data_IF_812423792274
#
_entry.id   IF_812423792274
#
_cell.length_a   1.000
_cell.length_b   1.000
_cell.length_c   1.000
_cell.angle_alpha   90.00
_cell.angle_beta   90.00
_cell.angle_gamma   90.00
#
_symmetry.space_group_name_H-M   'P 1'
#
loop_
_entity.id
_entity.type
_entity.pdbx_description
1 polymer ?
#
# COMPACT_ATOMS: atom_id res chain seq x y z
N UNK A 1 -0.58 -12.49 -5.39
CA UNK A 1 -1.36 -11.14 -4.52
C UNK A 1 -1.35 -11.74 -2.72
N UNK A 2 -0.21 -11.92 -2.62
CA UNK A 2 0.05 -12.92 -1.18
C UNK A 2 -0.37 -11.42 -0.04
N UNK A 3 0.74 -10.29 -0.11
CA UNK A 3 0.85 -8.80 0.28
C UNK A 3 -0.73 -8.57 0.61
N UNK A 4 -1.39 -8.79 0.06
CA UNK A 4 -2.91 -8.28 0.11
C UNK A 4 -4.02 -9.02 1.36
N UNK A 5 -3.55 -10.60 0.81
CA UNK A 5 -4.09 -11.39 1.88
C UNK A 5 -3.49 -11.40 3.19
N UNK A 6 -1.72 -10.64 3.02
CA UNK A 6 -1.24 -11.08 4.50
C UNK A 6 -1.84 -9.87 4.98
N UNK A 7 -1.99 -8.50 4.61
CA UNK A 7 -2.39 -7.05 5.34
C UNK A 7 -3.70 -7.58 5.36
N UNK A 8 -4.81 -7.94 4.68
CA UNK A 8 -6.12 -8.01 5.02
C UNK A 8 -6.33 -8.94 6.50
N UNK A 9 -5.55 -10.20 6.64
CA UNK A 9 -5.37 -11.10 7.85
C UNK A 9 -5.39 -10.12 9.08
N UNK A 10 -4.37 -9.41 8.77
CA UNK A 10 -4.07 -8.01 10.00
C UNK A 10 -4.84 -7.10 10.17
N UNK A 11 -5.98 -6.80 9.73
CA UNK A 11 -6.79 -6.00 10.12
C UNK A 11 -7.66 -6.32 10.95
N UNK A 12 -7.48 -5.57 12.30
CA UNK A 12 -8.37 -5.71 13.84
C UNK A 12 -8.31 -7.15 14.06
N UNK A 13 -9.32 -7.46 14.52
CA UNK A 13 -9.79 -8.83 15.14
C UNK A 13 -10.85 -9.29 14.34
N UNK A 14 -10.90 -10.97 14.55
CA UNK A 14 -12.02 -11.82 13.56
C UNK A 14 -13.38 -11.05 13.73
N UNK A 15 -14.18 -10.60 14.67
CA UNK A 15 -15.05 -9.96 14.43
C UNK A 15 -15.19 -8.74 13.54
N UNK A 16 -14.03 -8.03 13.62
CA UNK A 16 -13.80 -6.89 12.31
C UNK A 16 -13.97 -7.17 11.20
N UNK A 17 -12.67 -8.38 10.93
CA UNK A 17 -13.06 -9.03 9.61
C UNK A 17 -14.27 -9.64 9.10
N UNK A 18 -14.63 -10.22 9.80
CA UNK A 18 -16.17 -10.86 9.10
C UNK A 18 -17.14 -9.76 8.90
N UNK A 19 -16.78 -8.77 9.05
CA UNK A 19 -18.05 -7.60 8.79
C UNK A 19 -17.66 -7.02 8.16
N UNK A 20 -16.05 -6.31 8.04
CA UNK A 20 -15.37 -5.09 7.28
C UNK A 20 -15.73 -5.63 5.66
N UNK A 21 -15.26 -4.64 4.91
CA UNK A 21 -14.90 -5.03 3.67
C UNK A 21 -13.57 -4.09 2.76
N UNK A 22 -13.12 -5.03 2.41
CA UNK A 22 -11.79 -4.39 1.58
C UNK A 22 -12.16 -2.21 1.10
N UNK A 23 -13.23 -2.10 0.71
CA UNK A 23 -13.64 -0.73 0.12
C UNK A 23 -14.07 0.05 1.17
N UNK A 24 -14.61 -0.56 2.32
CA UNK A 24 -14.91 0.32 3.84
C UNK A 24 -13.72 0.59 4.49
N UNK A 25 -12.67 -0.55 4.26
CA UNK A 25 -11.11 0.06 4.85
C UNK A 25 -10.69 1.42 4.13
N UNK A 26 -10.68 0.96 2.51
CA UNK A 26 -10.34 2.38 1.81
C UNK A 26 -11.19 3.84 1.91
N UNK A 27 -12.38 3.62 2.27
CA UNK A 27 -13.29 4.82 2.54
C UNK A 27 -13.12 5.52 3.65
N UNK A 28 -13.16 4.73 4.71
CA UNK A 28 -12.75 5.45 6.03
C UNK A 28 -11.42 5.63 6.55
N UNK A 29 -10.44 5.87 4.55
CA UNK A 29 -9.35 6.93 5.02
C UNK A 29 -8.18 6.86 6.22
N UNK A 30 -7.86 5.66 7.27
CA UNK A 30 -7.22 5.88 8.39
C UNK A 30 -6.19 5.78 7.70
N UNK A 31 -5.28 6.83 8.27
CA UNK A 31 -3.68 6.38 7.96
C UNK A 31 -3.20 5.84 7.95
N UNK A 32 -3.29 4.50 9.12
CA UNK A 32 -3.11 2.92 9.19
C UNK A 32 -4.07 1.77 9.05
N UNK A 33 -4.55 2.52 7.92
CA UNK A 33 -5.35 1.04 6.93
C UNK A 33 -4.58 0.18 6.74
N UNK A 34 -4.35 -0.95 6.70
CA UNK A 34 -3.18 -1.87 6.32
C UNK A 34 -3.31 -2.08 4.90
N UNK A 35 -4.79 -2.63 4.25
CA UNK A 35 -4.54 -2.90 3.12
C UNK A 35 -4.47 -1.69 1.87
N UNK A 36 -4.47 -0.42 2.57
CA UNK A 36 -4.74 0.92 1.70
C UNK A 36 -2.43 0.40 0.56
N UNK A 37 -1.54 0.46 1.77
CA UNK A 37 -0.50 0.89 1.01
C UNK A 37 -0.18 -0.51 0.20
N UNK A 38 -0.90 -1.84 0.30
CA UNK A 38 -1.14 -2.55 -0.46
C UNK A 38 -1.28 -2.44 -1.73
N UNK A 39 -2.54 -1.97 -1.59
CA UNK A 39 -3.41 -1.49 -2.63
C UNK A 39 -2.55 -0.23 -3.96
N UNK A 40 -1.85 0.47 -2.82
CA UNK A 40 -0.93 1.58 -3.58
C UNK A 40 -0.02 0.97 -4.47
N UNK A 41 0.77 0.12 -3.78
CA UNK A 41 2.20 -1.09 -4.27
C UNK A 41 1.54 -1.36 -5.15
N UNK A 42 0.42 -1.95 -5.64
CA UNK A 42 -0.14 -2.75 -6.82
C UNK A 42 -0.88 -1.48 -7.92
N UNK A 43 -0.74 -0.29 -7.81
CA UNK A 43 -1.57 0.42 -8.80
C UNK A 43 -2.73 0.47 -8.68
N UNK A 44 -3.69 0.11 -7.66
CA UNK A 44 -4.90 -0.46 -7.63
C UNK A 44 -5.73 0.91 -8.01
N UNK A 45 -6.87 0.51 -9.26
CA UNK A 45 -7.93 1.54 -9.92
C UNK A 45 -9.53 1.93 -8.92
N UNK A 46 -9.85 2.00 -8.31
CA UNK A 46 -11.04 2.56 -7.84
C UNK A 46 -12.30 2.65 -8.86
N UNK A 47 -13.01 2.06 -8.68
CA UNK A 47 -14.86 2.34 -9.75
C UNK A 47 -15.58 2.77 -8.83
N UNK A 48 -16.30 3.99 -9.26
CA UNK A 48 -16.98 5.26 -8.14
C UNK A 48 -18.03 5.36 -9.16
N UNK A 49 -19.37 4.65 -8.87
CA UNK A 49 -20.57 4.95 -9.88
C UNK A 49 -21.00 6.00 -9.31
N UNK A 50 -22.00 6.53 -9.49
CA UNK A 50 -23.09 7.41 -9.30
C UNK A 50 -24.20 7.54 -10.15
N UNK A 51 -25.70 8.24 -9.81
CA UNK A 51 -26.79 8.61 -10.94
C UNK A 51 -26.07 9.06 -12.18
N UNK A 52 -25.22 9.64 -12.62
CA UNK A 52 -24.68 10.17 -13.50
C UNK A 52 -23.48 9.46 -14.21
N UNK A 53 -23.14 9.09 -13.71
CA UNK A 53 -22.04 8.16 -14.33
C UNK A 53 -20.94 6.93 -13.74
N UNK A 54 -20.25 6.94 -14.56
CA UNK A 54 -19.15 6.08 -13.86
C UNK A 54 -17.65 6.53 -13.96
N UNK A 55 -16.82 6.63 -13.03
CA UNK A 55 -15.53 7.17 -13.19
C UNK A 55 -14.36 6.20 -12.15
N UNK A 56 -13.46 6.10 -13.15
CA UNK A 56 -11.97 5.55 -12.54
C UNK A 56 -10.99 6.32 -11.75
N UNK A 57 -10.73 6.09 -10.65
CA UNK A 57 -9.63 6.75 -9.67
C UNK A 57 -8.82 6.04 -9.44
N UNK A 58 -7.48 7.00 -9.78
CA UNK A 58 -6.13 5.94 -9.09
C UNK A 58 -6.38 5.83 -7.61
N UNK A 59 -5.65 4.84 -6.39
CA UNK A 59 -5.71 4.55 -5.48
C UNK A 59 -4.56 5.66 -4.96
N UNK A 60 -3.68 6.08 -5.57
CA UNK A 60 -2.38 6.81 -5.44
C UNK A 60 -3.15 8.20 -5.52
N UNK A 61 -3.05 9.02 -4.43
CA UNK A 61 -4.20 10.50 -4.12
C UNK A 61 -5.41 10.32 -4.06
N UNK A 62 -6.31 9.16 -4.05
CA UNK A 62 -7.84 9.16 -3.31
C UNK A 62 -7.45 9.62 -2.31
N UNK A 63 -6.63 9.49 -1.28
CA UNK A 63 -6.78 10.08 0.19
C UNK A 63 -6.58 11.32 0.51
N UNK A 64 -7.45 12.22 0.97
CA UNK A 64 -7.22 13.35 1.12
C UNK A 64 -6.53 13.97 2.35
N UNK A 65 -6.81 12.79 3.67
CA UNK A 65 -6.36 12.99 4.35
C UNK A 65 -7.14 12.23 5.94
N UNK A 66 -6.82 12.22 7.24
CA UNK A 66 -7.66 11.30 8.07
C UNK A 66 -9.23 11.70 7.60
N UNK A 67 -9.73 10.73 7.52
CA UNK A 67 -11.54 10.15 7.31
C UNK A 67 -11.86 11.07 6.39
N UNK A 68 -11.21 11.40 4.84
CA UNK A 68 -11.33 12.31 3.96
C UNK A 68 -10.41 11.40 3.01
N UNK A 69 -11.48 11.20 1.69
CA UNK A 69 -11.02 10.54 0.49
C UNK A 69 -11.17 11.81 -0.90
N UNK A 70 -11.43 11.09 -2.19
CA UNK A 70 -11.86 11.97 -3.10
C UNK A 70 -13.27 11.73 -4.09
N UNK A 71 -13.79 10.91 -3.44
CA UNK A 71 -15.09 10.39 -3.34
C UNK A 71 -16.00 11.36 -3.51
N UNK A 72 -16.93 11.52 -3.99
CA UNK A 72 -17.83 12.58 -4.29
C UNK A 72 -19.72 12.26 -3.82
N UNK A 73 -20.01 13.44 -3.42
CA UNK A 73 -21.41 13.26 -2.48
C UNK A 73 -22.57 12.21 -3.77
N UNK A 74 -22.87 11.43 -3.38
CA UNK A 74 -23.82 10.58 -4.57
C UNK A 74 -22.70 9.11 -5.26
N UNK A 75 -21.35 9.03 -4.76
CA UNK A 75 -20.91 8.28 -5.62
C UNK A 75 -20.52 7.14 -4.64
N UNK A 76 -20.71 6.06 -4.97
CA UNK A 76 -20.03 5.22 -4.58
C UNK A 76 -19.13 3.87 -4.65
N UNK A 77 -18.17 3.53 -4.43
CA UNK A 77 -16.82 2.57 -4.32
C UNK A 77 -17.76 1.08 -4.92
N UNK A 78 -17.55 0.76 -6.17
CA UNK A 78 -18.36 -0.50 -6.30
C UNK A 78 -17.17 -1.78 -6.85
N UNK A 79 -16.38 -1.15 -7.39
CA UNK A 79 -15.30 -2.12 -7.69
C UNK A 79 -13.63 -1.46 -7.39
N UNK A 80 -12.61 -2.78 -7.33
CA UNK A 80 -11.09 -2.20 -6.95
C UNK A 80 -10.34 -3.02 -7.66
N UNK A 81 -10.24 -2.32 -9.02
CA UNK A 81 -9.49 -3.07 -10.04
C UNK A 81 -7.69 -3.14 -9.64
N UNK A 82 -7.10 -4.39 -9.74
CA UNK A 82 -6.01 -4.62 -9.74
C UNK A 82 -5.04 -5.15 -10.53
N UNK A 83 -4.21 -4.35 -11.25
CA UNK A 83 -3.90 -4.72 -12.81
C UNK A 83 -3.00 -6.19 -12.50
N UNK A 84 -3.13 -6.83 -13.44
CA UNK A 84 -2.25 -8.23 -13.25
C UNK A 84 -0.91 -8.21 -13.56
N UNK A 85 0.13 -8.48 -12.37
CA UNK A 85 1.36 -8.57 -12.17
C UNK A 85 2.08 -9.47 -11.63
N UNK A 86 3.32 -9.96 -12.58
CA UNK A 86 4.19 -11.26 -12.47
C UNK A 86 5.48 -10.94 -11.40
N UNK A 87 4.96 -10.14 -11.13
CA UNK A 87 5.87 -10.02 -9.77
C UNK A 87 5.75 -10.07 -8.10
N UNK A 88 6.47 -10.18 -6.99
CA UNK A 88 6.43 -10.27 -6.00
C UNK A 88 6.07 -9.57 -5.04
N UNK A 89 4.75 -9.36 -4.10
CA UNK A 89 4.61 -8.59 -2.96
C UNK A 89 4.81 -9.01 -1.93
N UNK A 90 5.00 -8.36 -0.76
CA UNK A 90 5.05 -8.68 0.14
C UNK A 90 4.44 -7.06 1.30
N UNK A 91 4.29 -7.47 2.57
CA UNK A 91 3.59 -6.68 3.62
C UNK A 91 4.30 -7.29 5.14
N UNK A 92 4.48 -5.96 5.60
CA UNK A 92 4.86 -6.24 6.80
C UNK A 92 4.55 -4.77 7.61
N UNK A 93 4.27 -4.81 8.78
CA UNK A 93 3.26 -4.14 9.88
C UNK A 93 4.18 -4.29 11.09
N UNK A 94 4.73 -3.09 11.89
CA UNK A 94 4.92 -2.85 13.34
C UNK A 94 3.49 -2.40 14.33
N UNK A 95 3.29 -2.90 15.29
CA UNK A 95 1.98 -3.09 16.50
C UNK A 95 2.84 -2.52 17.87
N UNK A 96 2.22 -2.06 18.65
CA UNK A 96 2.42 -2.12 20.17
C UNK A 96 2.42 -3.73 20.84
N UNK A 97 1.86 -4.48 20.31
CA UNK A 97 1.40 -5.70 20.13
C UNK A 97 0.98 -7.04 19.30
N UNK A 98 0.82 -8.06 19.69
CA UNK A 98 1.20 -9.10 18.71
C UNK A 98 -0.30 -9.41 17.78
N UNK A 99 -1.39 -9.00 18.58
CA UNK A 99 -2.60 -9.01 17.88
C UNK A 99 -3.37 -8.14 18.11
N UNK A 100 -4.50 -7.64 17.29
CA UNK A 100 -5.03 -6.82 17.24
C UNK A 100 -4.70 -4.61 17.60
N UNK A 101 -3.70 -5.16 16.37
CA UNK A 101 -2.74 -3.98 16.96
C UNK A 101 -2.72 -2.76 15.70
N UNK A 102 -2.81 -1.41 16.14
CA UNK A 102 -3.15 -0.37 15.35
C UNK A 102 -1.91 -0.08 14.60
N UNK A 103 -1.14 -0.20 13.68
CA UNK A 103 -0.25 0.02 13.08
C UNK A 103 0.43 1.12 13.64
N UNK A 104 1.62 0.77 13.89
CA UNK A 104 2.89 2.38 13.99
C UNK A 104 3.40 2.86 13.05
N UNK A 105 3.51 1.45 12.06
CA UNK A 105 4.12 1.80 10.58
C UNK A 105 3.95 0.52 9.83
N UNK A 106 3.00 0.64 8.96
CA UNK A 106 3.33 -0.69 7.79
C UNK A 106 3.48 -0.33 6.05
N UNK A 107 4.47 -1.49 5.76
CA UNK A 107 4.85 -1.08 4.43
C UNK A 107 4.52 -2.29 3.76
N UNK A 108 4.25 -1.74 2.24
CA UNK A 108 3.51 -2.80 1.09
C UNK A 108 4.90 -2.53 0.06
N UNK A 109 5.33 -3.80 -0.40
CA UNK A 109 6.47 -3.42 -1.51
C UNK A 109 5.68 -4.70 -2.65
N UNK A 110 5.79 -3.86 -3.96
CA UNK A 110 5.57 -4.71 -4.85
C UNK A 110 7.10 -4.84 -5.79
N UNK A 111 7.34 -6.01 -6.16
CA UNK A 111 8.63 -6.18 -7.42
C UNK A 111 8.85 -7.16 -8.56
N UNK A 112 9.69 -6.51 -9.50
CA UNK A 112 9.90 -7.64 -10.31
C UNK A 112 11.04 -7.65 -11.08
N UNK A 113 11.62 -9.03 -11.36
CA UNK A 113 13.13 -9.01 -11.69
C UNK A 113 13.16 -9.72 -13.16
N UNK A 114 14.09 -9.19 -13.62
CA UNK A 114 14.53 -9.90 -14.79
C UNK A 114 16.25 -10.22 -14.94
N UNK A 115 16.44 -11.28 -14.88
CA UNK A 115 17.84 -11.76 -14.85
C UNK A 115 18.57 -11.45 -14.04
N UNK A 116 18.31 -11.25 -12.92
CA UNK A 116 18.60 -10.85 -11.27
C UNK A 116 18.59 -9.28 -11.05
N UNK A 117 18.37 -8.41 -11.97
CA UNK A 117 18.51 -6.96 -12.11
C UNK A 117 16.44 -6.66 -11.89
N UNK A 118 16.30 -5.55 -11.27
CA UNK A 118 15.08 -4.78 -10.68
C UNK A 118 14.29 -4.34 -11.60
N UNK A 119 12.88 -4.67 -12.42
CA UNK A 119 12.45 -4.23 -13.61
C UNK A 119 11.66 -3.17 -13.41
N UNK A 120 11.27 -3.51 -12.30
CA UNK A 120 9.90 -2.84 -11.32
C UNK A 120 9.84 -2.99 -9.77
N UNK A 121 9.75 -1.70 -9.37
CA UNK A 121 10.04 -1.72 -7.73
C UNK A 121 8.75 -0.26 -7.19
N UNK A 122 8.06 -0.82 -6.29
CA UNK A 122 7.14 0.03 -5.92
C UNK A 122 6.91 -0.25 -4.51
N UNK A 123 6.57 1.18 -3.29
CA UNK A 123 6.91 0.68 -1.80
C UNK A 123 6.00 1.76 -1.56
N UNK A 124 5.29 1.49 -0.55
CA UNK A 124 4.37 2.48 0.14
C UNK A 124 4.22 1.89 1.61
N UNK A 125 4.19 3.13 2.13
CA UNK A 125 4.21 3.29 3.56
C UNK A 125 2.89 3.72 4.06
N UNK A 126 2.41 3.19 5.38
CA UNK A 126 0.95 3.57 6.04
C UNK A 126 1.66 3.67 7.13
N UNK A 127 1.01 4.66 8.06
CA UNK A 127 1.09 5.17 9.14
C UNK A 127 2.28 6.44 9.55
N UNK A 128 2.69 6.42 8.35
CA UNK A 128 4.16 7.32 8.46
C UNK A 128 3.59 8.88 7.90
N UNK A 129 2.26 9.47 8.13
CA UNK A 129 1.91 10.48 7.44
C UNK A 129 0.59 10.43 7.44
N UNK A 130 -0.24 12.10 7.14
CA UNK A 130 -2.18 11.83 7.11
C UNK A 130 -2.26 10.63 6.27
N UNK A 131 -1.76 10.19 5.76
CA UNK A 131 -2.53 9.56 4.30
C UNK A 131 -1.08 8.48 3.84
N UNK A 132 -1.27 7.46 3.84
CA UNK A 132 -0.32 6.17 2.72
C UNK A 132 0.32 6.94 2.04
N UNK A 133 1.61 6.92 1.58
CA UNK A 133 2.34 7.62 0.70
C UNK A 133 3.26 6.42 0.30
N UNK A 134 3.46 6.78 -1.17
CA UNK A 134 4.61 5.99 -1.91
C UNK A 134 5.26 6.92 -1.68
N UNK A 135 6.87 5.68 -1.77
CA UNK A 135 8.29 6.18 -1.58
C UNK A 135 8.89 6.02 -3.03
N UNK A 136 8.77 7.34 -3.80
CA UNK A 136 8.74 7.32 -5.28
C UNK A 136 10.38 7.51 -4.67
N UNK A 137 11.10 8.56 -4.15
CA UNK A 137 12.50 8.26 -4.41
C UNK A 137 13.53 7.05 -3.69
N UNK A 138 12.92 6.67 -3.12
CA UNK A 138 13.49 4.96 -2.37
C UNK A 138 13.43 3.97 -3.51
N UNK A 139 11.92 4.06 -4.59
CA UNK A 139 12.07 3.13 -5.63
C UNK A 139 13.10 3.58 -6.65
N UNK A 140 13.16 4.26 -7.02
CA UNK A 140 14.12 4.98 -7.97
C UNK A 140 16.08 4.90 -7.43
N UNK A 141 16.39 5.34 -6.17
CA UNK A 141 17.47 4.56 -5.70
C UNK A 141 17.69 3.38 -5.61
N UNK A 142 16.74 1.97 -5.53
CA UNK A 142 16.63 0.84 -5.41
C UNK A 142 16.63 -0.10 -6.94
N UNK A 143 15.76 0.55 -7.88
CA UNK A 143 16.14 0.44 -8.92
C UNK A 143 17.66 0.61 -9.80
N UNK A 144 18.03 1.63 -9.54
CA UNK A 144 19.24 1.63 -9.80
C UNK A 144 20.76 0.91 -9.08
N UNK A 145 20.11 0.24 -7.94
CA UNK A 145 21.07 -0.24 -6.85
C UNK A 145 21.53 -2.00 -7.97
N UNK A 146 22.90 -1.56 -7.37
CA UNK A 146 23.32 -3.17 -7.65
C UNK A 146 23.48 -3.78 -6.03
N UNK A 147 22.98 -4.88 -6.04
CA UNK A 147 23.41 -5.17 -4.29
C UNK A 147 24.99 -5.23 -3.92
N UNK A 148 25.25 -4.52 -2.71
CA UNK A 148 26.48 -4.56 -2.28
C UNK A 148 26.92 -5.89 -2.10
N UNK A 149 28.37 -5.74 -2.16
CA UNK A 149 29.36 -6.96 -2.36
C UNK A 149 29.73 -6.97 -0.67
N UNK A 150 29.85 -6.03 -0.06
CA UNK A 150 30.18 -5.83 1.46
C UNK A 150 29.43 -5.27 2.51
N UNK A 151 29.76 -5.87 3.89
CA UNK A 151 28.87 -5.30 4.70
C UNK A 151 29.11 -3.23 5.21
N UNK A 152 30.10 -3.12 4.95
CA UNK A 152 30.33 -1.10 4.71
C UNK A 152 29.38 -0.60 3.66
N UNK A 153 29.54 -1.11 2.28
CA UNK A 153 28.08 -0.95 1.73
C UNK A 153 27.07 -0.76 2.03
N UNK A 154 26.76 -1.72 2.84
CA UNK A 154 25.20 -1.49 3.27
C UNK A 154 25.47 -0.87 4.12
N UNK A 155 26.29 -0.06 5.19
CA UNK A 155 26.31 0.99 6.00
C UNK A 155 25.83 2.10 5.31
N UNK A 156 27.15 2.31 4.03
CA UNK A 156 26.73 3.51 3.50
C UNK A 156 25.44 3.76 2.72
N UNK A 157 24.78 2.51 2.32
CA UNK A 157 23.42 2.77 2.37
C UNK A 157 22.54 2.89 2.74
N UNK A 158 22.28 2.66 4.34
CA UNK A 158 21.74 3.04 5.23
C UNK A 158 21.85 4.54 5.56
N UNK A 159 22.90 5.15 5.57
CA UNK A 159 23.08 6.93 5.85
C UNK A 159 22.40 7.64 4.84
N UNK A 160 22.53 7.11 3.47
CA UNK A 160 22.27 7.47 2.32
C UNK A 160 20.42 7.99 1.88
N UNK A 161 20.23 6.50 2.88
CA UNK A 161 18.55 6.07 2.59
C UNK A 161 17.78 7.13 4.19
N UNK A 162 18.56 7.23 4.64
CA UNK A 162 17.96 7.57 6.41
C UNK A 162 17.67 9.46 6.15
#
# INVERSE_FOLDING_TARGET
>A
MDALAEAASLVGGPQIRNRGTIGGNILSASPAADTVPVLMALDAVLVLVSETGQRMVSINGFMKGPGRTAIHQGEILTEIVIPFKTGASRFRKVGKRNALAISIINVAVYMEKEAGRITALTIAIGSAGPTALRAFHTEELLRAWKRPDSEEKWQSLHEEIA
#
